data_IF_113806172670
#
_entry.id   IF_113806172670
#
_cell.length_a   1.000
_cell.length_b   1.000
_cell.length_c   1.000
_cell.angle_alpha   90.00
_cell.angle_beta   90.00
_cell.angle_gamma   90.00
#
_symmetry.space_group_name_H-M   'P 1'
#
loop_
_entity.id
_entity.type
_entity.pdbx_description
1 polymer ?
#
# COMPACT_ATOMS: atom_id res chain seq x y z
N UNK A 1 -18.90 10.84 -0.97
CA UNK A 1 -18.52 10.51 0.46
C UNK A 1 -19.48 9.72 1.35
N UNK A 2 -20.71 10.06 1.79
CA UNK A 2 -21.50 9.43 2.09
C UNK A 2 -22.98 9.00 1.61
N UNK A 3 -23.28 9.45 0.64
CA UNK A 3 -24.44 9.64 -0.21
C UNK A 3 -23.72 8.10 -1.15
N UNK A 4 -22.33 7.75 -1.34
CA UNK A 4 -21.83 6.91 -2.28
C UNK A 4 -21.88 5.56 -1.07
N UNK A 5 -21.46 5.87 0.16
CA UNK A 5 -21.60 4.52 1.27
C UNK A 5 -23.25 4.20 1.76
N UNK A 6 -24.22 4.98 1.75
CA UNK A 6 -25.18 4.54 1.52
C UNK A 6 -25.79 3.32 0.55
N UNK A 7 -25.12 4.26 -1.04
CA UNK A 7 -25.86 3.70 -2.15
C UNK A 7 -25.16 2.22 -2.46
N UNK A 8 -24.02 2.25 -2.30
CA UNK A 8 -22.80 0.99 -1.97
C UNK A 8 -23.33 0.10 -1.30
N UNK A 9 -24.41 0.30 -0.16
CA UNK A 9 -25.06 -0.27 1.13
C UNK A 9 -26.51 -0.86 0.56
N UNK A 10 -26.70 -0.22 -0.29
CA UNK A 10 -28.22 -0.79 -0.82
C UNK A 10 -28.41 -1.52 -2.08
N UNK A 11 -26.60 -1.72 -2.43
CA UNK A 11 -26.41 -2.89 -4.01
C UNK A 11 -25.99 -4.51 -3.62
N UNK A 12 -26.68 -4.81 -3.18
CA UNK A 12 -25.94 -6.53 -2.91
C UNK A 12 -24.60 -6.72 -3.46
N UNK A 13 -24.86 -7.02 -4.42
CA UNK A 13 -23.65 -7.53 -5.83
C UNK A 13 -22.41 -6.17 -4.89
N UNK A 14 -22.57 -4.44 -4.62
CA UNK A 14 -21.57 -3.78 -3.93
C UNK A 14 -21.09 -4.40 -2.72
N UNK A 15 -22.24 -4.10 -1.81
CA UNK A 15 -22.02 -4.96 -0.32
C UNK A 15 -21.21 -6.09 -0.59
N UNK A 16 -20.87 -6.87 -1.22
CA UNK A 16 -20.46 -8.08 -0.58
C UNK A 16 -18.68 -7.98 -1.11
N UNK A 17 -18.34 -6.69 -1.56
CA UNK A 17 -17.07 -6.47 -2.00
C UNK A 17 -16.77 -4.83 -0.92
N UNK A 18 -17.67 -4.67 -0.16
CA UNK A 18 -17.36 -3.51 0.73
C UNK A 18 -17.34 -4.00 2.48
N UNK A 19 -15.99 -3.74 3.03
CA UNK A 19 -16.58 -3.88 4.47
C UNK A 19 -16.84 -2.25 5.22
N UNK A 20 -17.87 -2.34 6.11
CA UNK A 20 -18.22 -1.38 7.00
C UNK A 20 -17.01 -0.91 7.84
N UNK A 21 -16.27 0.49 8.01
CA UNK A 21 -15.51 0.85 8.61
C UNK A 21 -16.67 1.82 9.44
N UNK A 22 -16.43 1.43 11.13
CA UNK A 22 -17.09 2.47 11.75
C UNK A 22 -18.78 3.29 11.92
N UNK A 23 -19.56 1.95 10.50
CA UNK A 23 -21.06 2.10 10.58
C UNK A 23 -20.75 3.28 8.97
N UNK A 24 -20.13 4.36 9.03
CA UNK A 24 -19.98 5.29 8.09
C UNK A 24 -19.63 5.14 7.19
N UNK A 25 -18.22 4.68 7.08
CA UNK A 25 -17.56 4.29 5.56
C UNK A 25 -17.86 2.96 5.12
N UNK A 26 -17.85 2.38 3.76
CA UNK A 26 -18.33 1.22 3.45
C UNK A 26 -17.32 1.66 1.94
N UNK A 27 -16.35 0.70 1.90
CA UNK A 27 -15.29 0.84 0.76
C UNK A 27 -14.78 -0.97 0.99
N UNK A 28 -14.07 -0.67 -0.64
CA UNK A 28 -12.88 -2.02 -0.66
C UNK A 28 -11.90 -2.12 0.50
N UNK A 29 -11.77 -3.49 1.05
CA UNK A 29 -10.67 -3.71 2.26
C UNK A 29 -9.47 -2.95 1.86
N UNK A 30 -8.76 -3.00 0.73
CA UNK A 30 -7.60 -2.43 -0.31
C UNK A 30 -7.74 -0.60 0.15
N UNK A 31 -8.51 -0.23 0.45
CA UNK A 31 -8.66 1.30 0.42
C UNK A 31 -8.21 1.76 2.21
N UNK A 32 -8.90 0.85 2.83
CA UNK A 32 -8.35 0.87 4.32
C UNK A 32 -6.80 0.30 4.63
N UNK A 33 -6.60 -0.43 3.84
CA UNK A 33 -4.88 -0.76 3.75
C UNK A 33 -4.33 -0.05 3.65
N UNK A 34 -4.88 0.97 2.18
CA UNK A 34 -3.66 1.70 1.65
C UNK A 34 -3.97 2.90 2.29
N UNK A 35 -5.00 3.32 3.18
CA UNK A 35 -4.85 5.07 4.29
C UNK A 35 -4.26 4.78 5.12
N UNK A 36 -4.47 3.49 6.12
CA UNK A 36 -3.84 3.12 6.96
C UNK A 36 -2.02 3.24 6.76
N UNK A 37 -1.65 2.59 5.54
CA UNK A 37 -0.28 2.43 5.76
C UNK A 37 0.37 3.59 4.83
N UNK A 38 -0.28 4.35 4.18
CA UNK A 38 -0.15 5.65 3.51
C UNK A 38 -0.08 6.92 5.04
N UNK A 39 -0.85 6.56 6.36
CA UNK A 39 -1.16 7.75 7.05
C UNK A 39 0.54 7.13 8.00
N UNK A 40 0.56 5.92 8.54
CA UNK A 40 1.62 5.46 8.87
C UNK A 40 3.25 5.75 8.32
N UNK A 41 3.28 5.68 6.84
CA UNK A 41 4.62 6.38 6.18
C UNK A 41 4.61 7.70 6.46
N UNK A 42 3.51 8.32 6.70
CA UNK A 42 3.63 9.96 6.49
C UNK A 42 4.07 10.13 8.30
N UNK A 43 3.63 9.26 9.13
CA UNK A 43 4.33 9.61 10.64
C UNK A 43 5.47 8.80 10.34
N UNK A 44 6.31 7.85 9.46
CA UNK A 44 7.44 7.98 9.76
C UNK A 44 8.42 9.34 9.70
N UNK A 45 8.30 9.74 8.72
CA UNK A 45 8.56 11.20 8.16
C UNK A 45 9.57 12.13 9.31
N UNK A 46 8.42 12.51 9.88
CA UNK A 46 8.54 13.20 11.23
C UNK A 46 9.44 12.60 12.69
N UNK A 47 9.43 11.34 12.09
CA UNK A 47 9.94 10.61 13.41
C UNK A 47 11.41 9.80 13.44
N UNK A 48 11.55 9.90 11.81
CA UNK A 48 12.73 9.52 11.16
C UNK A 48 13.63 11.23 11.09
N UNK A 49 13.00 12.53 11.21
CA UNK A 49 13.62 13.84 11.09
C UNK A 49 14.63 13.95 13.09
N UNK A 50 13.11 13.65 13.51
CA UNK A 50 13.40 13.14 15.15
C UNK A 50 14.85 12.16 15.41
N UNK A 51 14.67 11.08 15.03
CA UNK A 51 15.55 10.29 15.22
C UNK A 51 16.78 10.69 14.87
N UNK A 52 17.41 11.79 13.51
CA UNK A 52 18.08 11.84 13.12
C UNK A 52 19.41 13.46 13.80
N UNK A 53 17.64 14.00 14.50
CA UNK A 53 18.44 14.70 15.49
C UNK A 53 19.00 14.44 17.06
N UNK A 54 18.39 13.42 17.18
CA UNK A 54 19.26 12.58 18.77
C UNK A 54 20.27 11.79 18.21
N UNK A 55 20.22 11.20 17.36
CA UNK A 55 21.11 10.29 17.13
C UNK A 55 22.42 10.47 16.07
N UNK A 56 21.78 11.80 15.18
CA UNK A 56 22.98 11.80 14.12
C UNK A 56 22.25 11.33 12.69
N UNK A 57 22.41 11.82 11.18
CA UNK A 57 21.96 11.94 10.29
C UNK A 57 22.39 10.02 9.95
N UNK A 58 21.62 9.63 9.30
CA UNK A 58 21.96 7.69 8.83
C UNK A 58 23.10 7.23 9.30
N UNK A 59 22.43 7.57 10.68
CA UNK A 59 23.77 6.74 11.66
C UNK A 59 23.48 4.99 11.98
N UNK A 60 22.44 4.61 10.97
CA UNK A 60 22.21 3.15 10.49
C UNK A 60 21.53 3.35 9.33
N UNK A 61 21.23 2.29 8.32
CA UNK A 61 20.73 2.33 6.92
C UNK A 61 18.99 1.97 7.25
N UNK A 62 18.92 0.89 8.63
CA UNK A 62 17.84 0.05 9.27
C UNK A 62 17.45 0.25 10.33
N UNK A 63 17.41 1.81 10.58
CA UNK A 63 16.91 2.71 11.41
C UNK A 63 15.64 2.38 11.60
N UNK A 64 14.68 2.60 12.89
CA UNK A 64 13.86 2.08 13.11
C UNK A 64 12.32 2.74 12.22
N UNK A 65 12.60 3.87 11.38
CA UNK A 65 11.91 4.93 10.98
C UNK A 65 12.06 4.75 9.22
N UNK A 66 13.31 4.21 8.61
CA UNK A 66 13.33 3.61 7.74
C UNK A 66 12.85 2.21 7.26
N UNK A 67 12.78 1.81 8.79
CA UNK A 67 12.19 0.31 8.55
C UNK A 67 10.53 0.37 8.82
N UNK A 68 10.02 1.47 9.10
CA UNK A 68 8.79 1.45 9.31
C UNK A 68 7.90 2.37 7.81
N UNK A 69 9.03 3.30 7.07
CA UNK A 69 8.60 3.54 6.35
C UNK A 69 8.48 2.79 4.70
N UNK A 70 9.87 1.85 4.71
CA UNK A 70 10.21 0.55 3.83
C UNK A 70 8.77 -0.25 3.78
N UNK A 71 8.35 -0.87 5.41
CA UNK A 71 7.57 -1.74 5.52
C UNK A 71 6.25 -1.67 4.92
N UNK A 72 5.96 0.05 5.39
CA UNK A 72 4.38 0.69 4.74
C UNK A 72 4.33 0.93 3.39
N UNK A 73 5.28 1.10 2.66
CA UNK A 73 5.40 1.09 1.03
C UNK A 73 5.06 -0.41 0.36
N UNK A 74 5.84 -1.40 1.06
CA UNK A 74 5.39 -2.86 0.90
C UNK A 74 3.47 -3.18 0.76
N UNK A 75 3.33 -2.52 2.30
CA UNK A 75 2.02 -2.54 2.18
C UNK A 75 0.86 -2.11 1.58
N UNK A 76 1.26 -0.99 1.28
CA UNK A 76 0.36 -0.30 0.34
C UNK A 76 0.33 -1.02 -1.22
N UNK A 77 1.54 -1.76 -1.94
CA UNK A 77 0.86 -2.05 -2.93
C UNK A 77 0.39 -3.26 -2.99
N UNK A 78 0.13 -3.98 -2.07
CA UNK A 78 -0.40 -5.04 -1.58
C UNK A 78 -2.08 -4.98 -1.47
N UNK A 79 -1.90 -3.56 -0.79
CA UNK A 79 -4.02 -3.08 -0.39
C UNK A 79 -3.93 -2.43 -1.89
N UNK A 80 -3.32 -1.58 -2.86
CA UNK A 80 -3.60 -1.38 -3.98
C UNK A 80 -3.64 -2.33 -5.04
N UNK A 81 -3.47 -3.19 -4.79
CA UNK A 81 -3.64 -4.66 -5.58
C UNK A 81 -4.60 -5.11 -5.65
N UNK A 82 -4.84 -5.61 -4.01
CA UNK A 82 -6.33 -5.96 -4.07
C UNK A 82 -7.36 -4.94 -4.79
N UNK A 83 -7.55 -3.75 -3.63
CA UNK A 83 -7.95 -2.77 -4.18
C UNK A 83 -8.11 -3.13 -5.82
N UNK A 84 -7.38 -3.08 -7.03
CA UNK A 84 -7.84 -3.22 -7.67
C UNK A 84 -8.16 -4.30 -8.84
N UNK A 85 -8.07 -5.87 -7.92
CA UNK A 85 -8.22 -7.17 -8.56
C UNK A 85 -9.64 -7.26 -7.78
N UNK A 86 -9.78 -6.20 -6.81
CA UNK A 86 -11.64 -6.55 -6.58
C UNK A 86 -12.21 -5.85 -7.39
N UNK A 87 -11.67 -4.54 -7.62
CA UNK A 87 -12.50 -3.90 -8.56
C UNK A 87 -13.14 -3.88 -9.82
N UNK A 88 -11.87 -5.28 -10.65
CA UNK A 88 -11.88 -5.91 -11.80
C UNK A 88 -12.79 -7.12 -11.77
N UNK A 89 -12.52 -7.80 -10.59
CA UNK A 89 -13.78 -8.83 -10.39
C UNK A 89 -15.18 -8.26 -10.30
N UNK A 90 -15.70 -7.26 -9.75
CA UNK A 90 -16.70 -6.75 -9.14
C UNK A 90 -17.17 -6.16 -10.65
N UNK A 91 -16.57 -5.50 -11.50
CA UNK A 91 -16.57 -4.94 -12.79
C UNK A 91 -17.47 -5.84 -13.74
N UNK A 92 -16.27 -7.40 -13.59
CA UNK A 92 -16.86 -8.58 -14.66
C UNK A 92 -18.11 -9.17 -14.16
N UNK A 93 -18.51 -9.27 -12.95
CA UNK A 93 -19.80 -9.66 -12.34
C UNK A 93 -20.80 -8.56 -12.69
N UNK A 94 -20.37 -7.35 -13.31
CA UNK A 94 -22.12 -6.10 -13.21
C UNK A 94 -22.03 -6.15 -14.90
N UNK A 95 -21.04 -6.77 -15.79
CA UNK A 95 -21.00 -6.67 -16.89
C UNK A 95 -20.32 -5.44 -17.57
N UNK A 96 -20.09 -4.73 -16.97
CA UNK A 96 -19.37 -2.78 -17.20
C UNK A 96 -17.96 -3.20 -17.63
N UNK A 97 -17.14 -5.06 -17.15
CA UNK A 97 -16.15 -4.93 -17.64
C UNK A 97 -15.17 -5.06 -19.22
N UNK A 98 -15.43 -4.10 -19.66
CA UNK A 98 -14.58 -4.29 -20.93
C UNK A 98 -13.12 -5.45 -21.09
N UNK A 99 -12.11 -5.60 -22.25
CA UNK A 99 -11.35 -6.37 -22.09
C UNK A 99 -9.95 -5.16 -21.65
N UNK A 100 -10.11 -4.17 -22.29
CA UNK A 100 -9.27 -2.90 -21.69
C UNK A 100 -9.11 -2.81 -20.36
N UNK A 101 -10.10 -2.92 -19.17
CA UNK A 101 -10.44 -2.65 -17.92
C UNK A 101 -9.84 -4.04 -17.01
N UNK A 102 -9.68 -5.37 -17.59
CA UNK A 102 -8.98 -6.16 -17.08
C UNK A 102 -7.65 -5.98 -17.33
N UNK A 103 -6.99 -5.78 -18.14
CA UNK A 103 -5.68 -5.20 -18.64
C UNK A 103 -5.21 -4.13 -17.79
N UNK A 104 -5.82 -3.84 -17.53
CA UNK A 104 -5.64 -2.14 -16.95
C UNK A 104 -5.42 -2.41 -15.38
N UNK A 105 -6.34 -3.16 -14.75
CA UNK A 105 -6.26 -3.78 -13.53
C UNK A 105 -5.14 -4.32 -13.38
N UNK A 106 -4.80 -5.79 -13.87
CA UNK A 106 -3.20 -6.82 -14.20
C UNK A 106 -2.14 -5.60 -14.26
N UNK A 107 -1.92 -4.99 -15.04
CA UNK A 107 -0.85 -4.00 -15.27
C UNK A 107 -0.60 -3.49 -14.33
N UNK A 108 -1.73 -3.03 -13.59
CA UNK A 108 -1.58 -1.71 -12.45
C UNK A 108 -1.10 -2.25 -11.37
N UNK A 109 -1.42 -4.05 -11.21
CA UNK A 109 -1.11 -4.92 -10.06
C UNK A 109 0.25 -4.82 -9.95
N UNK A 110 0.40 -5.50 -11.80
CA UNK A 110 1.92 -5.80 -12.29
C UNK A 110 3.44 -4.72 -12.02
N UNK A 111 2.54 -3.92 -11.82
CA UNK A 111 3.71 -2.57 -11.70
C UNK A 111 3.71 -1.96 -10.51
N UNK A 112 2.77 -2.43 -9.71
CA UNK A 112 2.84 -1.73 -7.96
C UNK A 112 3.44 -3.10 -7.51
N UNK A 113 3.33 -4.16 -7.68
CA UNK A 113 4.40 -5.27 -7.26
C UNK A 113 6.09 -5.04 -7.73
N UNK A 114 5.71 -4.88 -8.87
CA UNK A 114 7.18 -4.76 -9.79
C UNK A 114 7.66 -3.09 -9.09
N UNK A 115 7.40 -2.19 -8.71
CA UNK A 115 7.83 -1.36 -8.36
C UNK A 115 8.36 -1.14 -6.97
N UNK A 116 7.64 -1.91 -5.57
CA UNK A 116 8.35 -2.27 -4.26
C UNK A 116 9.33 -3.50 -4.47
N UNK A 117 8.91 -4.35 -5.29
CA UNK A 117 10.35 -5.47 -5.08
C UNK A 117 11.74 -4.72 -5.74
N UNK A 118 11.76 -4.22 -6.99
CA UNK A 118 12.41 -2.86 -6.91
C UNK A 118 13.47 -2.38 -6.30
N UNK A 119 12.39 -1.77 -5.29
CA UNK A 119 12.73 -0.93 -3.88
C UNK A 119 13.40 -1.41 -3.42
N UNK A 120 12.97 -2.72 -2.63
CA UNK A 120 13.68 -3.85 -1.77
C UNK A 120 14.82 -4.02 -2.23
N UNK A 121 14.80 -4.69 -3.55
CA UNK A 121 15.93 -5.33 -4.16
C UNK A 121 17.26 -4.20 -3.75
N UNK A 122 17.10 -2.65 -4.27
CA UNK A 122 18.22 -1.76 -4.09
C UNK A 122 18.36 -1.59 -2.74
N UNK A 123 17.45 -1.20 -1.56
CA UNK A 123 17.53 -1.44 -0.31
C UNK A 123 18.42 -2.23 0.45
N UNK A 124 18.67 -3.55 -0.11
CA UNK A 124 18.94 -4.94 0.28
C UNK A 124 20.31 -5.00 -0.28
N UNK A 125 20.47 -4.87 -1.68
CA UNK A 125 21.82 -4.60 -2.19
C UNK A 125 22.76 -3.33 -1.17
N UNK A 126 22.24 -1.98 -0.97
CA UNK A 126 23.09 -1.34 -0.03
C UNK A 126 23.16 -1.77 1.44
N UNK A 127 22.04 -2.51 1.98
CA UNK A 127 22.53 -3.09 3.43
C UNK A 127 23.46 -4.07 3.18
N UNK A 128 23.76 -5.01 2.04
CA UNK A 128 24.79 -6.35 1.45
C UNK A 128 26.19 -5.77 1.87
N UNK A 129 25.77 -4.80 0.41
CA UNK A 129 27.64 -3.57 0.43
C UNK A 129 27.78 -3.12 1.90
N UNK A 130 27.14 -2.19 2.48
CA UNK A 130 27.66 -1.91 4.04
C UNK A 130 28.42 -2.63 5.07
N UNK A 131 27.95 -4.35 4.86
CA UNK A 131 28.10 -5.48 5.94
C UNK A 131 29.63 -5.46 5.61
N UNK A 132 29.71 -5.64 3.93
CA UNK A 132 31.36 -6.57 3.46
C UNK A 132 32.29 -5.22 4.27
N UNK A 133 31.84 -3.72 4.43
CA UNK A 133 32.96 -2.80 4.86
C UNK A 133 32.96 -3.11 6.42
N UNK A 134 32.65 -3.88 7.02
CA UNK A 134 32.98 -4.32 8.51
C UNK A 134 33.29 -5.67 9.00
N UNK A 135 34.19 -5.89 7.98
CA UNK A 135 35.24 -7.21 8.57
C UNK A 135 36.42 -6.55 9.03
N UNK A 136 36.43 -6.38 10.37
CA UNK A 136 37.76 -5.66 11.51
C UNK A 136 38.03 -7.63 11.82
#
# INVERSE_FOLDING_TARGET
>A
MLIESWWARRNQIIAQYSVGFAQIFSGPLGAYIVGYTALTAAVAFPLDAYWHALYGIDVAIWAPFHVMFVASMGIVALGAAYMLGSAAHLAARIGTAGSGTRRAATLGVVLALATVLSLFTLLLFDALEDKNYINL
#
